data_IF_084081642035
#
_entry.id   IF_084081642035
#
_cell.length_a   1.000
_cell.length_b   1.000
_cell.length_c   1.000
_cell.angle_alpha   90.00
_cell.angle_beta   90.00
_cell.angle_gamma   90.00
#
_symmetry.space_group_name_H-M   'P 1'
#
loop_
_entity.id
_entity.type
_entity.pdbx_description
1 polymer ?
#
# COMPACT_ATOMS: atom_id res chain seq x y z
N UNK A 1 12.36 -23.28 22.47
CA UNK A 1 12.27 -22.34 21.25
C UNK A 1 10.85 -21.42 21.89
N UNK A 2 11.03 -20.22 22.37
CA UNK A 2 10.06 -19.39 22.73
C UNK A 2 9.48 -18.72 22.24
N UNK A 3 8.22 -18.98 21.89
CA UNK A 3 7.27 -18.72 20.47
C UNK A 3 7.09 -16.98 20.40
N UNK A 4 7.66 -16.54 19.58
CA UNK A 4 7.92 -14.77 19.70
C UNK A 4 6.34 -14.70 19.15
N UNK A 5 5.75 -13.67 20.73
CA UNK A 5 4.60 -13.41 20.40
C UNK A 5 3.88 -12.67 18.80
N UNK A 6 2.89 -12.98 18.73
CA UNK A 6 2.22 -12.39 17.18
C UNK A 6 2.78 -11.10 16.91
N UNK A 7 3.40 -10.61 16.19
CA UNK A 7 3.72 -8.99 15.91
C UNK A 7 2.23 -8.64 15.70
N UNK A 8 1.76 -7.73 16.47
CA UNK A 8 0.60 -6.72 15.92
C UNK A 8 0.97 -5.30 15.79
N UNK A 9 0.17 -4.90 14.94
CA UNK A 9 0.19 -3.23 14.38
C UNK A 9 -0.16 -2.83 15.43
N UNK A 10 0.64 -1.86 16.21
CA UNK A 10 -0.23 -0.74 17.74
C UNK A 10 -1.53 0.13 16.41
N UNK A 11 -2.40 0.61 17.69
CA UNK A 11 -3.33 1.02 16.87
C UNK A 11 -3.06 2.42 15.78
N UNK A 12 -2.08 2.86 16.11
CA UNK A 12 -1.38 4.13 15.55
C UNK A 12 -0.68 3.41 13.73
N UNK A 13 -0.19 2.78 14.27
CA UNK A 13 0.47 2.34 12.92
C UNK A 13 -0.91 1.80 12.00
N UNK A 14 -1.55 1.13 12.51
CA UNK A 14 -3.51 0.41 11.95
C UNK A 14 -3.59 1.98 11.40
N UNK A 15 -3.90 2.73 11.77
CA UNK A 15 -4.63 4.18 11.66
C UNK A 15 -3.62 4.77 10.49
N UNK A 16 -2.36 4.81 10.71
CA UNK A 16 -1.62 5.66 9.96
C UNK A 16 -1.88 4.44 8.43
N UNK A 17 -1.68 3.22 8.25
CA UNK A 17 -2.18 2.25 7.01
C UNK A 17 -3.53 2.69 6.42
N UNK A 18 -4.44 2.81 7.26
CA UNK A 18 -5.89 2.80 7.09
C UNK A 18 -5.67 4.20 6.24
N UNK A 19 -5.32 4.76 6.82
CA UNK A 19 -5.13 6.98 6.14
C UNK A 19 -4.66 7.01 4.85
N UNK A 20 -3.31 5.61 4.07
CA UNK A 20 -3.13 5.87 3.27
C UNK A 20 -4.20 5.66 1.81
N UNK A 21 -5.17 5.29 2.58
CA UNK A 21 -6.37 5.08 1.49
C UNK A 21 -6.51 5.67 0.43
N UNK A 22 -6.72 7.35 1.06
CA UNK A 22 -7.25 8.07 0.17
C UNK A 22 -6.07 8.91 -0.91
N UNK A 23 -4.76 8.56 -0.32
CA UNK A 23 -3.56 8.52 -1.14
C UNK A 23 -3.17 7.60 -2.56
N UNK A 24 -3.61 6.20 -2.05
CA UNK A 24 -3.26 5.43 -3.20
C UNK A 24 -4.35 5.95 -4.10
N UNK A 25 -5.99 5.61 -4.06
CA UNK A 25 -7.05 5.99 -4.57
C UNK A 25 -6.51 6.73 -5.67
N UNK A 26 -6.38 8.20 -5.43
CA UNK A 26 -5.89 9.10 -6.29
C UNK A 26 -4.41 8.60 -6.83
N UNK A 27 -3.28 7.67 -6.88
CA UNK A 27 -2.01 7.48 -7.14
C UNK A 27 -2.53 6.69 -8.32
N UNK A 28 -3.83 5.52 -8.11
CA UNK A 28 -3.92 5.12 -9.24
C UNK A 28 -4.67 5.60 -10.58
N UNK A 29 -5.63 6.36 -9.85
CA UNK A 29 -6.26 7.80 -11.13
C UNK A 29 -5.17 7.98 -11.83
N UNK A 30 -3.92 9.08 -11.31
CA UNK A 30 -3.13 9.44 -11.83
C UNK A 30 -2.17 8.49 -12.66
N UNK A 31 -1.73 7.54 -12.23
CA UNK A 31 -1.49 6.58 -13.23
C UNK A 31 -2.05 5.82 -14.40
N UNK A 32 -3.35 5.70 -14.07
CA UNK A 32 -4.48 5.65 -15.45
C UNK A 32 -4.29 6.97 -16.03
N UNK A 33 -4.07 8.21 -15.73
CA UNK A 33 -4.38 9.51 -16.44
C UNK A 33 -2.99 9.08 -17.37
N UNK A 34 -1.68 8.87 -16.73
CA UNK A 34 -0.38 9.17 -16.97
C UNK A 34 -0.48 8.17 -18.47
N UNK A 35 -0.82 6.84 -18.54
CA UNK A 35 -1.09 5.65 -19.37
C UNK A 35 -1.94 6.29 -20.62
N UNK A 36 -2.85 6.96 -20.45
CA UNK A 36 -4.04 7.80 -21.28
C UNK A 36 -3.41 8.57 -22.18
N UNK A 37 -2.41 9.35 -21.76
CA UNK A 37 -1.58 10.36 -22.14
C UNK A 37 -0.86 9.71 -23.02
N UNK A 38 0.04 8.40 -22.95
CA UNK A 38 0.96 7.85 -23.49
C UNK A 38 2.29 8.21 -22.12
N UNK A 39 2.44 8.31 -21.37
CA UNK A 39 3.30 8.77 -20.46
C UNK A 39 3.79 7.22 -20.37
N UNK A 40 5.44 6.67 -20.47
CA UNK A 40 6.21 5.60 -20.10
C UNK A 40 6.01 6.03 -18.16
N UNK A 41 5.34 4.99 -17.60
CA UNK A 41 5.32 5.08 -16.02
C UNK A 41 5.21 3.74 -15.77
N UNK A 42 6.18 2.64 -16.21
CA UNK A 42 6.12 1.25 -16.01
C UNK A 42 6.81 0.83 -14.85
N UNK A 43 7.69 1.83 -14.21
CA UNK A 43 8.62 1.38 -13.46
C UNK A 43 7.58 1.83 -11.64
N UNK A 44 6.96 3.08 -12.16
CA UNK A 44 6.20 3.85 -10.99
C UNK A 44 5.02 2.80 -10.92
N UNK A 45 4.55 2.57 -11.50
CA UNK A 45 3.37 1.69 -11.63
C UNK A 45 3.86 0.32 -10.81
N UNK A 46 5.03 -0.52 -11.25
CA UNK A 46 5.00 -1.64 -10.53
C UNK A 46 5.32 -1.59 -8.82
N UNK A 47 6.28 0.07 -9.03
CA UNK A 47 6.71 0.52 -7.35
C UNK A 47 5.16 0.61 -6.56
N UNK A 48 4.24 0.97 -6.90
CA UNK A 48 3.01 1.33 -6.73
C UNK A 48 2.35 0.25 -6.45
N UNK A 49 2.31 -0.65 -6.79
CA UNK A 49 1.58 -2.21 -7.12
C UNK A 49 2.55 -3.04 -5.76
N UNK A 50 3.70 -2.59 -5.34
CA UNK A 50 4.81 -3.48 -4.44
C UNK A 50 3.98 -2.44 -3.52
N UNK A 51 3.92 -1.37 -3.26
CA UNK A 51 3.61 -0.93 -2.19
C UNK A 51 2.40 -0.85 -1.49
N UNK A 52 1.61 -0.94 -2.02
CA UNK A 52 -0.07 -1.64 -2.23
C UNK A 52 -0.23 -2.94 -1.16
N UNK A 53 0.14 -3.61 -2.17
CA UNK A 53 -0.30 -4.89 -1.88
C UNK A 53 1.26 -5.13 -0.53
N UNK A 54 2.01 -4.43 0.00
CA UNK A 54 2.56 -4.52 1.13
C UNK A 54 1.43 -4.10 2.23
N UNK A 55 0.86 -3.09 2.12
CA UNK A 55 0.35 -2.63 2.62
C UNK A 55 -1.09 -3.57 3.55
N UNK A 56 -1.45 -3.62 2.13
CA UNK A 56 -2.95 -4.52 2.22
C UNK A 56 -2.44 -5.84 2.83
N UNK A 57 -1.62 -6.46 3.02
CA UNK A 57 -0.87 -8.21 3.36
C UNK A 57 -0.68 -7.38 5.02
N UNK A 58 0.23 -6.14 5.53
CA UNK A 58 0.10 -5.60 6.81
C UNK A 58 -1.26 -5.48 7.49
N UNK A 59 -2.25 -4.84 7.00
CA UNK A 59 -3.43 -4.74 7.63
C UNK A 59 -4.49 -6.23 7.54
N UNK A 60 -4.05 -6.99 6.50
CA UNK A 60 -5.09 -9.09 6.67
C UNK A 60 -4.06 -9.54 7.49
N UNK A 61 -2.99 -9.29 8.16
CA UNK A 61 -1.76 -10.26 8.87
C UNK A 61 -1.72 -9.98 10.09
N UNK A 62 -1.95 -8.39 10.45
CA UNK A 62 -1.14 -7.90 11.58
C UNK A 62 -2.23 -6.98 12.37
N UNK A 63 -4.07 -6.48 11.64
CA UNK A 63 -4.62 -5.32 12.04
C UNK A 63 -5.65 -6.58 13.09
#
# INVERSE_FOLDING_TARGET
MAKKPPIKLTAEQKTRLEGLQDDIDWLDEEIRRAKLVGLDIGDLEERFKKSTTIRKRMLEEYA
#
